data_IF_050744838890
#
_entry.id   IF_050744838890
#
_cell.length_a   1.000
_cell.length_b   1.000
_cell.length_c   1.000
_cell.angle_alpha   90.00
_cell.angle_beta   90.00
_cell.angle_gamma   90.00
#
_symmetry.space_group_name_H-M   'P 1'
#
loop_
_entity.id
_entity.type
_entity.pdbx_description
1 polymer ?
#
# COMPACT_ATOMS: atom_id res chain seq x y z
N UNK A 1 74.49 14.56 30.08
CA UNK A 1 72.78 14.31 31.16
C UNK A 1 71.88 14.72 30.28
N UNK A 2 71.05 14.02 30.16
CA UNK A 2 69.61 14.11 29.27
C UNK A 2 68.65 13.73 30.48
N UNK A 3 67.62 14.60 30.34
CA UNK A 3 66.81 14.65 31.74
C UNK A 3 65.28 13.77 31.20
N UNK A 4 64.80 12.93 31.78
CA UNK A 4 63.91 12.22 31.47
C UNK A 4 62.79 12.53 31.93
N UNK A 5 61.52 13.07 31.18
CA UNK A 5 60.32 13.21 31.65
C UNK A 5 59.46 11.88 32.05
N UNK A 6 58.63 11.72 32.87
CA UNK A 6 57.56 10.41 33.10
C UNK A 6 56.44 11.30 32.49
N UNK A 7 55.92 10.17 31.60
CA UNK A 7 54.90 10.09 31.05
C UNK A 7 53.33 9.52 31.92
N UNK A 8 52.40 10.01 32.38
CA UNK A 8 51.85 9.76 33.15
C UNK A 8 50.58 9.10 32.31
N UNK A 9 50.03 7.79 32.64
CA UNK A 9 49.21 6.80 31.71
C UNK A 9 47.90 7.15 32.49
N UNK A 10 46.88 8.00 32.15
CA UNK A 10 45.56 7.61 32.88
C UNK A 10 44.80 7.21 31.84
N UNK A 11 44.81 5.88 32.23
CA UNK A 11 43.72 4.88 31.23
C UNK A 11 42.18 5.10 32.45
N UNK A 12 40.94 6.06 32.22
CA UNK A 12 40.28 5.70 32.59
C UNK A 12 39.12 4.56 31.97
N UNK A 13 39.22 3.31 33.28
CA UNK A 13 38.88 2.14 32.91
C UNK A 13 37.30 2.83 33.01
N UNK A 14 36.31 2.61 32.23
CA UNK A 14 34.84 2.55 32.01
C UNK A 14 34.58 1.30 32.30
N UNK A 15 33.75 1.01 32.86
CA UNK A 15 33.37 -0.27 33.72
C UNK A 15 32.56 -0.87 32.87
N UNK A 16 32.23 -1.80 32.38
CA UNK A 16 31.41 -3.01 31.69
C UNK A 16 29.58 -2.61 32.43
N UNK A 17 29.67 -2.32 33.68
CA UNK A 17 28.45 -1.92 34.34
C UNK A 17 27.45 -0.37 33.31
N UNK A 18 28.46 0.84 33.24
CA UNK A 18 28.47 1.73 32.77
C UNK A 18 27.43 1.99 30.91
N UNK A 19 27.93 0.82 30.26
CA UNK A 19 27.83 0.74 28.96
C UNK A 19 26.83 0.13 28.83
N UNK A 20 26.30 -1.16 29.71
CA UNK A 20 25.25 -1.77 29.90
C UNK A 20 23.64 -1.08 30.31
N UNK A 21 24.50 0.09 31.50
CA UNK A 21 22.75 1.14 31.63
C UNK A 21 22.93 1.78 30.52
N UNK A 22 23.75 2.38 29.94
CA UNK A 22 23.56 3.05 28.35
C UNK A 22 22.69 2.38 27.39
N UNK A 23 23.04 1.16 26.96
CA UNK A 23 22.09 0.14 26.17
C UNK A 23 20.73 0.21 26.73
N UNK A 24 20.38 -0.39 28.09
CA UNK A 24 19.22 -0.16 28.20
C UNK A 24 18.37 0.88 28.31
N UNK A 25 19.29 1.84 28.57
CA UNK A 25 18.62 3.45 28.50
C UNK A 25 18.22 3.89 27.12
N UNK A 26 18.67 3.69 26.32
CA UNK A 26 18.25 3.74 24.46
C UNK A 26 17.25 2.54 23.79
N UNK A 27 17.42 1.55 24.80
CA UNK A 27 16.45 0.45 24.46
C UNK A 27 14.68 0.70 25.12
N UNK A 28 14.96 1.41 25.98
CA UNK A 28 13.30 1.82 27.07
C UNK A 28 13.39 2.99 25.94
N UNK A 29 13.46 4.06 25.67
CA UNK A 29 13.74 5.59 24.67
C UNK A 29 13.19 5.02 23.69
N UNK A 30 13.27 3.95 22.72
CA UNK A 30 12.67 3.55 21.45
C UNK A 30 11.25 2.60 21.48
N UNK A 31 11.04 2.31 23.04
CA UNK A 31 10.08 1.57 23.16
C UNK A 31 8.85 2.62 23.80
N UNK A 32 9.41 3.78 24.09
CA UNK A 32 7.85 4.73 24.72
C UNK A 32 8.03 5.58 23.71
N UNK A 33 8.16 6.26 22.11
CA UNK A 33 7.64 6.81 21.35
C UNK A 33 7.10 6.17 20.14
N UNK A 34 6.91 4.82 19.82
CA UNK A 34 6.29 4.27 18.73
C UNK A 34 4.92 4.56 19.04
N UNK A 35 4.34 4.27 20.41
CA UNK A 35 2.49 4.31 20.32
C UNK A 35 1.94 5.65 20.40
N UNK A 36 3.07 6.96 20.76
CA UNK A 36 2.74 7.87 20.55
C UNK A 36 2.74 8.72 18.75
N UNK A 37 3.58 8.17 18.14
CA UNK A 37 3.35 8.79 16.77
C UNK A 37 1.58 7.93 15.88
N UNK A 38 1.12 6.85 16.51
CA UNK A 38 -0.22 6.58 15.86
C UNK A 38 -1.35 7.12 16.91
N UNK A 39 -0.82 7.60 17.81
CA UNK A 39 -2.26 8.41 18.69
C UNK A 39 -2.06 9.64 18.41
N UNK A 40 -1.28 10.34 17.24
CA UNK A 40 -1.21 11.71 16.94
C UNK A 40 -2.03 11.95 16.00
N UNK A 41 -2.46 10.74 15.16
CA UNK A 41 -3.03 11.15 14.05
C UNK A 41 -4.57 10.56 14.33
N UNK A 42 -4.95 10.78 15.34
CA UNK A 42 -6.45 10.59 15.65
C UNK A 42 -7.40 9.53 15.33
N UNK A 43 -6.47 8.38 15.25
CA UNK A 43 -7.14 7.05 15.25
C UNK A 43 -6.73 6.13 16.07
N UNK A 44 -7.52 5.35 16.34
CA UNK A 44 -7.50 3.88 17.14
C UNK A 44 -6.61 2.95 16.88
N UNK A 45 -6.06 2.23 17.42
CA UNK A 45 -5.36 0.41 17.16
C UNK A 45 -6.30 0.02 16.36
N UNK A 46 -6.01 -0.58 15.03
CA UNK A 46 -6.64 -1.64 13.80
C UNK A 46 -7.03 -2.61 14.82
N UNK A 47 -8.12 -3.05 14.13
CA UNK A 47 -9.44 -3.95 14.81
C UNK A 47 -8.71 -5.59 14.57
N UNK A 48 -8.48 -6.57 15.00
CA UNK A 48 -8.10 -7.97 13.96
C UNK A 48 -8.45 -7.79 12.85
N UNK A 49 -8.17 -8.17 12.12
CA UNK A 49 -8.65 -8.76 10.35
C UNK A 49 -9.48 -9.52 10.27
N UNK A 50 -10.69 -9.36 9.70
CA UNK A 50 -11.80 -10.12 9.38
C UNK A 50 -11.42 -10.97 7.91
N UNK A 51 -12.14 -12.17 7.75
CA UNK A 51 -11.99 -12.69 5.95
C UNK A 51 -13.01 -12.17 5.67
N UNK A 52 -13.39 -11.78 4.29
CA UNK A 52 -14.49 -11.58 3.59
C UNK A 52 -15.57 -12.59 3.45
N UNK A 53 -14.81 -13.50 3.30
CA UNK A 53 -15.57 -14.93 3.52
C UNK A 53 -15.69 -15.33 1.72
N UNK A 54 -16.85 -16.74 1.91
CA UNK A 54 -16.58 -17.59 0.66
C UNK A 54 -17.70 -16.25 -0.84
N UNK A 55 -18.15 -15.35 -0.20
CA UNK A 55 -18.67 -14.67 -1.19
C UNK A 55 -18.08 -14.18 -2.24
N UNK A 56 -16.50 -13.77 -1.51
CA UNK A 56 -15.61 -12.99 -2.09
C UNK A 56 -14.34 -14.21 -2.60
N UNK A 57 -14.12 -14.35 -1.38
CA UNK A 57 -12.79 -15.78 -1.15
C UNK A 57 -13.33 -17.46 -1.54
N UNK A 58 -12.47 -17.10 -2.59
CA UNK A 58 -12.24 -19.05 -3.07
C UNK A 58 -11.54 -19.58 -2.56
N UNK A 59 -11.51 -20.91 -2.83
CA UNK A 59 -9.85 -21.35 -3.08
C UNK A 59 -8.85 -21.66 -3.82
N UNK A 60 -8.70 -20.76 -4.52
CA UNK A 60 -8.02 -19.82 -5.86
C UNK A 60 -7.59 -18.75 -5.19
N UNK A 61 -6.65 -18.24 -5.76
CA UNK A 61 -6.03 -16.29 -5.36
C UNK A 61 -7.57 -15.68 -5.29
N UNK A 62 -7.35 -14.75 -4.12
CA UNK A 62 -8.42 -13.19 -4.42
C UNK A 62 -7.70 -12.71 -3.98
N UNK A 63 -7.12 -11.33 -4.62
CA UNK A 63 -6.39 -10.61 -3.66
C UNK A 63 -6.52 -9.17 -4.64
N UNK A 64 -5.38 -8.20 -4.89
CA UNK A 64 -5.44 -6.57 -4.96
C UNK A 64 -6.77 -6.06 -4.48
N UNK A 65 -7.40 -5.76 -3.20
CA UNK A 65 -8.78 -5.09 -3.33
C UNK A 65 -8.56 -3.58 -3.73
N UNK A 66 -9.78 -3.01 -4.10
CA UNK A 66 -9.91 -2.21 -4.48
C UNK A 66 -11.89 -1.56 -3.84
N UNK A 67 -12.06 -0.56 -3.43
CA UNK A 67 -12.81 -0.43 -3.56
C UNK A 67 -13.72 1.33 -4.33
N UNK A 68 -14.78 1.29 -4.99
CA UNK A 68 -15.32 2.18 -5.54
C UNK A 68 -15.51 3.39 -4.64
N UNK A 69 -14.95 4.93 -4.62
CA UNK A 69 -15.25 5.86 -3.93
C UNK A 69 -16.76 6.10 -2.84
N UNK A 70 -17.80 5.67 -3.36
CA UNK A 70 -19.23 5.33 -2.25
C UNK A 70 -18.88 3.61 -1.47
N UNK A 71 -18.15 2.94 -1.66
CA UNK A 71 -18.05 1.33 -0.94
C UNK A 71 -18.90 0.41 -1.39
N UNK A 72 -19.26 0.54 -2.73
CA UNK A 72 -20.50 -0.47 -2.90
C UNK A 72 -19.89 -1.56 -3.87
N UNK A 73 -19.01 -1.08 -4.67
CA UNK A 73 -18.59 -1.87 -5.28
C UNK A 73 -16.83 -2.79 -5.28
N UNK A 74 -16.93 -3.78 -5.07
CA UNK A 74 -15.21 -4.24 -4.25
C UNK A 74 -14.64 -4.89 -5.42
N UNK A 75 -13.60 -4.03 -5.88
CA UNK A 75 -12.93 -4.85 -7.10
C UNK A 75 -11.35 -5.63 -6.46
N UNK A 76 -11.45 -6.95 -7.48
CA UNK A 76 -10.05 -7.57 -7.14
C UNK A 76 -9.70 -7.96 -7.79
N UNK A 77 -8.43 -8.91 -7.89
CA UNK A 77 -8.25 -10.21 -9.31
C UNK A 77 -8.22 -11.34 -8.50
N UNK A 78 -9.10 -12.31 -9.20
CA UNK A 78 -8.72 -13.38 -9.05
C UNK A 78 -8.45 -14.65 -10.30
N UNK A 79 -7.97 -15.30 -10.11
CA UNK A 79 -7.47 -16.69 -10.80
C UNK A 79 -9.02 -17.98 -10.74
N UNK A 80 -9.90 -17.38 -10.37
CA UNK A 80 -10.63 -18.25 -10.39
C UNK A 80 -11.29 -18.65 -11.65
N UNK A 81 -11.77 -20.00 -11.46
CA UNK A 81 -12.40 -20.34 -13.34
C UNK A 81 -13.89 -19.48 -13.47
N UNK A 82 -13.81 -19.32 -14.88
CA UNK A 82 -14.50 -18.39 -15.70
C UNK A 82 -14.22 -17.17 -15.51
N UNK A 83 -12.62 -17.44 -15.73
CA UNK A 83 -11.98 -15.26 -16.89
C UNK A 83 -11.66 -15.67 -17.85
N UNK A 84 -10.94 -15.14 -18.17
CA UNK A 84 -10.36 -14.75 -19.44
C UNK A 84 -9.01 -15.04 -19.38
N UNK A 85 -7.94 -14.84 -18.64
CA UNK A 85 -6.74 -15.63 -18.81
C UNK A 85 -6.33 -15.86 -16.97
N UNK A 86 -4.96 -15.76 -16.83
CA UNK A 86 -4.58 -15.92 -15.19
C UNK A 86 -5.43 -15.06 -14.74
N UNK A 87 -4.88 -14.03 -13.73
CA UNK A 87 -6.00 -13.36 -13.01
C UNK A 87 -6.26 -12.10 -13.80
N UNK A 88 -7.73 -12.32 -13.31
CA UNK A 88 -9.12 -11.18 -14.07
C UNK A 88 -9.00 -10.35 -12.86
N UNK A 89 -9.62 -9.57 -13.32
CA UNK A 89 -10.33 -8.46 -12.38
C UNK A 89 -11.71 -8.85 -12.21
N UNK A 90 -12.14 -8.93 -10.88
CA UNK A 90 -13.39 -9.12 -10.65
C UNK A 90 -14.13 -7.94 -9.48
N UNK A 91 -15.37 -8.09 -9.99
CA UNK A 91 -16.33 -7.11 -9.25
C UNK A 91 -17.34 -7.55 -8.54
N UNK A 92 -16.92 -7.48 -6.97
CA UNK A 92 -18.49 -7.62 -6.01
C UNK A 92 -19.26 -5.94 -5.77
N UNK A 93 -20.53 -6.51 -5.98
CA UNK A 93 -21.52 -5.32 -5.18
C UNK A 93 -22.42 -5.62 -4.37
N UNK A 94 -22.55 -4.87 -3.55
CA UNK A 94 -23.56 -4.76 -2.49
C UNK A 94 -24.40 -3.31 -2.51
N UNK A 95 -25.92 -3.27 -2.02
CA UNK A 95 -26.64 -2.28 -1.51
C UNK A 95 -26.39 -1.36 -0.88
N UNK A 96 -25.96 -1.60 0.20
CA UNK A 96 -25.54 -0.35 1.07
C UNK A 96 -23.97 -1.09 2.07
N UNK A 97 -23.45 0.15 2.61
CA UNK A 97 -22.04 -0.46 3.05
C UNK A 97 -22.80 -1.46 4.39
N UNK A 98 -23.68 -1.82 4.99
CA UNK A 98 -24.03 -2.62 5.78
C UNK A 98 -24.53 -3.71 5.37
N UNK A 99 -24.41 -4.21 3.63
CA UNK A 99 -24.77 -5.41 3.24
C UNK A 99 -23.64 -6.20 2.75
N UNK A 100 -23.75 -7.29 3.30
CA UNK A 100 -22.63 -8.58 2.18
C UNK A 100 -22.65 -8.06 1.24
N UNK A 101 -21.15 -8.53 0.90
CA UNK A 101 -21.03 -8.45 -1.09
C UNK A 101 -21.80 -9.80 -1.45
N UNK A 102 -22.01 -9.12 -2.84
CA UNK A 102 -22.85 -10.30 -3.43
C UNK A 102 -21.64 -10.92 -4.53
N UNK A 103 -21.90 -12.04 -5.15
CA UNK A 103 -21.30 -12.86 -6.12
C UNK A 103 -20.54 -12.26 -7.14
N UNK A 104 -19.28 -12.08 -7.06
CA UNK A 104 -18.56 -11.76 -8.19
C UNK A 104 -19.02 -11.56 -9.14
N UNK A 105 -18.63 -10.67 -10.46
CA UNK A 105 -18.86 -10.58 -11.62
C UNK A 105 -17.49 -10.34 -12.03
N UNK A 106 -16.53 -11.08 -13.60
CA UNK A 106 -15.89 -10.79 -13.95
C UNK A 106 -15.85 -9.59 -14.95
N UNK A 107 -15.03 -8.36 -15.21
CA UNK A 107 -15.35 -7.28 -15.57
C UNK A 107 -15.51 -7.45 -17.24
N UNK A 108 -15.21 -8.46 -17.81
CA UNK A 108 -15.91 -9.36 -18.98
C UNK A 108 -13.96 -8.13 -19.94
N UNK A 109 -14.26 -8.76 -21.30
CA UNK A 109 -13.08 -8.40 -22.64
C UNK A 109 -12.47 -7.32 -22.61
N UNK A 110 -13.18 -6.22 -22.29
CA UNK A 110 -12.69 -5.15 -22.15
C UNK A 110 -11.54 -4.90 -21.33
N UNK A 111 -11.23 -5.30 -20.26
CA UNK A 111 -10.41 -5.24 -19.39
C UNK A 111 -10.08 -6.38 -19.01
N UNK A 112 -10.26 -7.40 -18.99
CA UNK A 112 -9.34 -8.44 -18.93
C UNK A 112 -9.45 -9.47 -20.23
N UNK A 113 -8.12 -9.76 -20.76
CA UNK A 113 -7.16 -10.88 -21.66
C UNK A 113 -7.04 -12.52 -20.98
N UNK A 114 -6.10 -12.60 -22.05
CA UNK A 114 -5.84 -14.07 -22.00
C UNK A 114 -4.66 -14.02 -21.57
N UNK A 115 -3.69 -12.78 -20.98
CA UNK A 115 -2.83 -12.55 -20.15
C UNK A 115 -3.66 -12.22 -18.39
N UNK A 116 -2.85 -11.90 -17.39
CA UNK A 116 -3.35 -11.45 -16.14
C UNK A 116 -3.65 -9.70 -15.98
N UNK A 117 -4.02 -9.71 -15.55
CA UNK A 117 -4.73 -8.36 -15.19
C UNK A 117 -5.16 -8.14 -13.44
N UNK A 118 -4.36 -7.23 -12.48
CA UNK A 118 -4.54 -6.99 -11.75
C UNK A 118 -4.30 -6.14 -10.99
N UNK A 119 -4.80 -5.77 -9.57
CA UNK A 119 -4.71 -4.90 -9.18
C UNK A 119 -5.13 -3.52 -9.17
N UNK A 120 -6.29 -3.28 -9.14
CA UNK A 120 -7.23 -2.15 -9.58
C UNK A 120 -7.13 -0.93 -8.72
N UNK A 121 -6.98 0.03 -9.02
CA UNK A 121 -7.08 1.48 -8.35
C UNK A 121 -7.77 2.79 -9.09
N UNK A 122 -8.60 3.54 -8.43
CA UNK A 122 -9.57 4.93 -9.55
C UNK A 122 -8.95 5.76 -8.88
N UNK A 123 -9.11 6.71 -9.84
CA UNK A 123 -8.74 8.27 -9.71
C UNK A 123 -10.18 8.66 -8.64
N UNK A 124 -9.74 9.98 -7.99
CA UNK A 124 -10.52 10.42 -6.91
C UNK A 124 -12.34 10.67 -7.21
N UNK A 125 -12.36 11.20 -8.28
CA UNK A 125 -13.82 10.95 -8.82
C UNK A 125 -14.76 10.01 -9.00
N UNK A 126 -13.62 8.70 -9.42
CA UNK A 126 -13.87 7.41 -9.82
C UNK A 126 -14.49 7.03 -11.52
N UNK A 127 -13.87 8.51 -12.22
CA UNK A 127 -13.86 7.67 -13.60
C UNK A 127 -12.90 7.32 -14.15
N UNK A 128 -11.54 7.17 -13.66
CA UNK A 128 -10.63 6.32 -14.68
C UNK A 128 -10.07 5.13 -13.41
N UNK A 129 -9.85 3.92 -13.82
CA UNK A 129 -9.13 3.16 -13.03
C UNK A 129 -7.66 2.88 -13.95
N UNK A 130 -6.98 2.44 -13.24
CA UNK A 130 -5.67 2.18 -12.96
C UNK A 130 -5.35 0.41 -12.76
N UNK A 131 -4.58 0.06 -13.62
CA UNK A 131 -4.51 -1.58 -13.30
C UNK A 131 -3.38 -1.71 -14.01
N UNK A 132 -2.40 -3.09 -13.33
CA UNK A 132 -1.31 -3.89 -14.11
C UNK A 132 -1.97 -5.32 -15.09
N UNK A 133 -1.21 -5.02 -15.96
CA UNK A 133 -1.28 -6.18 -17.19
C UNK A 133 -0.07 -6.62 -17.69
N UNK A 134 0.30 -7.82 -18.25
CA UNK A 134 1.13 -8.55 -18.58
C UNK A 134 1.18 -8.64 -20.42
N UNK A 135 -0.38 -8.05 -20.63
CA UNK A 135 -0.45 -8.32 -22.12
C UNK A 135 0.52 -7.79 -23.34
N UNK A 136 0.62 -8.49 -24.44
CA UNK A 136 1.20 -7.84 -25.53
C UNK A 136 1.07 -6.33 -25.83
N UNK A 137 2.25 -5.68 -26.10
CA UNK A 137 2.27 -4.29 -26.68
C UNK A 137 2.57 -3.63 -25.83
N UNK A 138 2.84 -3.66 -24.04
CA UNK A 138 3.43 -2.51 -23.45
C UNK A 138 4.70 -2.56 -23.49
N UNK A 139 5.51 -1.92 -22.73
CA UNK A 139 7.04 -1.63 -22.35
C UNK A 139 7.65 -2.76 -21.97
N UNK A 140 7.22 -3.31 -20.94
CA UNK A 140 8.14 -4.05 -19.79
C UNK A 140 7.45 -5.53 -19.84
N UNK A 141 7.53 -5.94 -19.08
CA UNK A 141 7.39 -7.25 -18.42
C UNK A 141 6.12 -7.42 -17.83
N UNK A 142 4.91 -6.00 -17.13
CA UNK A 142 3.76 -5.66 -16.58
C UNK A 142 4.25 -4.48 -16.78
N UNK A 143 3.37 -3.83 -17.04
CA UNK A 143 2.57 -2.90 -17.48
C UNK A 143 1.56 -1.77 -16.60
N UNK A 144 1.11 -0.61 -16.09
CA UNK A 144 0.38 0.02 -15.53
C UNK A 144 -0.44 0.48 -17.20
N UNK A 145 -1.60 0.09 -17.45
CA UNK A 145 -2.53 0.57 -18.04
C UNK A 145 -4.00 1.14 -17.30
N UNK A 146 -4.57 2.20 -18.34
CA UNK A 146 -5.59 3.16 -18.11
C UNK A 146 -6.97 3.22 -18.61
N UNK A 147 -8.10 2.82 -17.99
CA UNK A 147 -9.08 2.58 -18.27
C UNK A 147 -10.23 3.96 -17.69
N UNK A 148 -11.10 4.36 -18.82
CA UNK A 148 -12.02 5.56 -18.52
C UNK A 148 -13.51 4.85 -18.66
N UNK A 149 -13.74 5.66 -17.59
CA UNK A 149 -15.70 5.31 -17.79
C UNK A 149 -16.56 6.61 -17.89
N UNK A 150 -17.62 6.76 -18.50
CA UNK A 150 -18.33 7.86 -18.29
C UNK A 150 -19.48 7.70 -17.14
N UNK A 151 -19.87 6.54 -16.86
CA UNK A 151 -20.74 6.59 -15.67
C UNK A 151 -20.39 6.03 -14.49
N UNK A 152 -19.73 6.40 -13.25
CA UNK A 152 -19.55 5.88 -11.76
C UNK A 152 -20.13 4.86 -11.34
N UNK A 153 -21.72 5.03 -11.66
CA UNK A 153 -22.19 3.76 -11.51
C UNK A 153 -22.40 2.57 -12.15
N UNK A 154 -21.71 2.58 -13.18
CA UNK A 154 -22.01 1.91 -14.17
C UNK A 154 -19.95 0.62 -13.76
N UNK A 155 -20.87 -0.33 -13.31
CA UNK A 155 -18.81 -0.84 -13.00
C UNK A 155 -18.72 -2.03 -14.19
N UNK A 156 -19.55 -1.99 -15.28
CA UNK A 156 -18.92 -2.26 -16.53
C UNK A 156 -18.52 -1.55 -17.49
N UNK A 157 -19.27 -0.28 -17.85
CA UNK A 157 -18.52 0.44 -18.44
C UNK A 157 -17.70 1.11 -18.80
N UNK A 158 -16.35 0.55 -18.74
CA UNK A 158 -14.94 1.04 -18.50
C UNK A 158 -14.82 0.74 -20.25
N UNK A 159 -14.13 1.76 -20.42
CA UNK A 159 -13.42 1.69 -21.81
C UNK A 159 -12.51 1.43 -22.13
N UNK A 160 -11.63 0.41 -23.70
CA UNK A 160 -11.22 0.19 -23.83
C UNK A 160 -9.12 0.79 -23.15
N UNK A 161 -8.88 -0.07 -22.58
CA UNK A 161 -7.50 0.18 -21.34
C UNK A 161 -6.41 0.68 -22.62
N UNK A 162 -5.70 1.72 -22.25
CA UNK A 162 -4.48 2.27 -22.88
C UNK A 162 -3.29 2.28 -21.85
N UNK A 163 -2.12 2.37 -22.54
CA UNK A 163 -0.68 1.68 -21.77
C UNK A 163 -0.63 3.38 -21.10
N UNK A 164 -0.27 3.28 -20.15
CA UNK A 164 0.13 4.50 -19.19
C UNK A 164 1.46 5.61 -19.81
N UNK A 165 1.92 4.82 -20.37
CA UNK A 165 2.96 5.45 -21.22
C UNK A 165 4.53 5.74 -20.66
N UNK A 166 5.60 5.93 -21.36
CA UNK A 166 7.20 5.76 -21.17
C UNK A 166 7.38 6.53 -19.19
N UNK A 167 6.08 7.71 -19.28
CA UNK A 167 6.39 8.22 -17.42
C UNK A 167 6.27 7.50 -16.59
N UNK A 168 6.01 6.29 -16.80
CA UNK A 168 4.72 5.34 -15.90
C UNK A 168 5.40 4.08 -15.92
N UNK A 169 5.71 3.44 -16.93
CA UNK A 169 6.52 1.90 -17.34
C UNK A 169 7.35 2.09 -17.91
N UNK A 170 8.21 1.50 -17.93
CA UNK A 170 9.40 0.61 -17.94
C UNK A 170 10.09 -0.88 -18.41
N UNK A 171 11.07 -0.93 -19.15
CA UNK A 171 11.36 -2.44 -19.55
C UNK A 171 11.02 -3.52 -18.67
N UNK A 172 10.76 -2.89 -17.06
CA UNK A 172 10.48 -4.12 -16.37
C UNK A 172 9.57 -4.43 -16.10
N UNK A 173 9.01 -4.32 -14.79
CA UNK A 173 7.74 -4.20 -14.13
C UNK A 173 7.20 -3.26 -13.21
N UNK A 174 5.99 -2.65 -13.38
CA UNK A 174 5.50 -1.48 -13.29
C UNK A 174 4.13 -1.93 -12.70
N UNK A 175 3.94 -2.24 -11.41
CA UNK A 175 2.67 -2.43 -11.26
C UNK A 175 2.16 -1.42 -9.55
N UNK A 176 0.71 -2.24 -9.14
CA UNK A 176 0.30 -1.18 -8.19
C UNK A 176 -0.13 -0.39 -8.00
N UNK A 177 -0.21 0.63 -9.08
CA UNK A 177 -1.08 1.69 -9.46
C UNK A 177 -1.84 2.47 -7.93
N UNK A 178 -1.26 3.71 -7.17
CA UNK A 178 -2.28 4.37 -6.75
C UNK A 178 -2.33 5.91 -6.82
N UNK A 179 -3.24 6.21 -7.18
CA UNK A 179 -3.61 7.81 -7.66
C UNK A 179 -3.85 8.87 -6.85
N UNK A 180 -2.84 9.78 -6.73
CA UNK A 180 -2.88 11.16 -5.69
C UNK A 180 -3.54 12.41 -6.14
N UNK A 181 -4.70 13.19 -5.65
CA UNK A 181 -4.77 14.33 -6.44
C UNK A 181 -5.75 15.01 -4.90
N UNK A 182 -4.81 16.50 -4.98
CA UNK A 182 -5.33 16.98 -3.75
C UNK A 182 -5.08 18.25 -4.22
N UNK A 183 -5.86 19.34 -3.47
CA UNK A 183 -5.82 20.86 -3.94
C UNK A 183 -4.63 21.30 -3.49
N UNK A 184 -3.65 21.18 -2.43
CA UNK A 184 -2.37 21.63 -1.45
C UNK A 184 -1.10 20.77 -2.67
N UNK A 185 -1.47 19.70 -3.24
CA UNK A 185 0.06 19.32 -4.14
C UNK A 185 -0.59 20.02 -5.74
N UNK A 186 -1.32 20.57 -6.30
CA UNK A 186 -2.14 20.88 -7.40
C UNK A 186 -1.87 20.10 -8.55
N UNK A 187 -0.89 18.96 -8.30
CA UNK A 187 -0.71 18.36 -9.38
C UNK A 187 -1.15 16.72 -9.10
N UNK A 188 -1.90 16.34 -10.15
CA UNK A 188 -2.20 14.34 -9.40
C UNK A 188 -0.94 14.10 -9.84
N UNK A 189 -0.94 13.27 -9.15
CA UNK A 189 0.56 12.01 -8.80
C UNK A 189 0.20 10.69 -8.59
N UNK A 190 0.72 9.73 -9.25
CA UNK A 190 0.42 8.43 -9.36
C UNK A 190 1.81 7.57 -8.71
N UNK A 191 1.80 7.37 -7.94
CA UNK A 191 2.39 6.12 -7.04
C UNK A 191 2.32 5.05 -7.29
N UNK A 192 3.41 4.28 -7.61
CA UNK A 192 3.69 2.71 -7.93
C UNK A 192 4.76 2.10 -7.61
N UNK A 193 4.78 0.62 -7.80
CA UNK A 193 6.16 -0.37 -7.30
C UNK A 193 6.44 -0.56 -8.57
N UNK A 194 7.85 -0.77 -8.59
CA UNK A 194 8.87 -0.94 -10.12
C UNK A 194 9.81 -1.30 -9.67
N UNK A 195 10.30 -2.55 -10.32
CA UNK A 195 11.57 -3.43 -10.72
C UNK A 195 12.89 -3.06 -11.27
N UNK A 196 12.66 -1.18 -11.65
CA UNK A 196 13.23 -0.77 -13.02
C UNK A 196 14.96 -0.82 -12.38
N UNK A 197 14.80 -0.59 -11.04
CA UNK A 197 16.16 -0.76 -10.69
C UNK A 197 16.89 -1.81 -9.95
N UNK A 198 17.86 -2.24 -10.08
CA UNK A 198 18.34 -3.67 -9.68
C UNK A 198 17.55 -4.95 -9.43
N UNK A 199 16.28 -4.93 -10.27
CA UNK A 199 15.62 -5.87 -10.27
C UNK A 199 14.49 -6.29 -8.97
N UNK A 200 14.52 -5.06 -7.87
CA UNK A 200 14.06 -5.21 -6.73
C UNK A 200 13.19 -3.91 -6.55
N UNK A 201 11.97 -4.17 -6.20
CA UNK A 201 10.46 -3.43 -6.11
C UNK A 201 10.95 -2.59 -5.38
N UNK A 202 10.82 -1.12 -6.15
CA UNK A 202 10.47 0.50 -4.86
C UNK A 202 9.56 0.72 -5.31
N UNK A 203 9.05 2.15 -4.50
CA UNK A 203 8.30 2.77 -4.77
C UNK A 203 8.50 3.86 -5.90
N UNK A 204 7.93 4.07 -6.81
CA UNK A 204 7.69 5.57 -7.53
C UNK A 204 7.25 6.14 -7.57
N UNK A 205 7.06 7.42 -8.14
CA UNK A 205 5.96 8.37 -8.19
C UNK A 205 5.99 9.10 -9.56
N UNK A 206 4.96 9.36 -10.41
CA UNK A 206 5.02 10.41 -11.22
C UNK A 206 4.36 11.14 -11.30
N UNK A 207 4.56 12.48 -11.73
CA UNK A 207 3.42 13.60 -11.97
C UNK A 207 2.76 13.60 -12.87
N UNK A 208 1.44 13.99 -13.48
CA UNK A 208 0.60 14.51 -14.65
C UNK A 208 0.99 15.59 -15.01
N UNK A 209 1.13 15.78 -15.83
CA UNK A 209 1.37 17.42 -17.06
C UNK A 209 -0.09 17.94 -17.05
N UNK A 210 -0.12 18.87 -17.74
CA UNK A 210 -1.08 19.63 -17.93
C UNK A 210 -2.04 19.35 -19.22
N UNK A 211 -1.15 18.33 -20.12
CA UNK A 211 -2.13 17.67 -20.96
C UNK A 211 -2.21 16.19 -20.95
N UNK A 212 -2.20 15.92 -19.59
CA UNK A 212 -2.80 14.58 -19.14
C UNK A 212 -1.29 13.14 -18.90
N UNK A 213 -0.82 13.69 -19.39
CA UNK A 213 0.78 12.64 -20.02
C UNK A 213 0.96 12.47 -18.64
N UNK A 214 1.70 11.61 -18.23
CA UNK A 214 2.06 10.93 -16.79
C UNK A 214 4.13 11.53 -17.47
N UNK A 215 4.45 12.70 -16.15
CA UNK A 215 5.91 12.80 -16.65
C UNK A 215 6.99 11.62 -15.94
N UNK A 216 8.40 11.58 -16.27
CA UNK A 216 9.10 10.35 -15.35
C UNK A 216 8.97 10.23 -14.40
N UNK A 217 9.07 8.77 -13.99
CA UNK A 217 8.86 8.77 -12.98
C UNK A 217 10.28 8.40 -11.68
N UNK A 218 9.89 9.14 -10.58
CA UNK A 218 10.73 9.57 -9.35
C UNK A 218 10.64 8.06 -8.70
N UNK A 219 11.83 7.74 -8.27
CA UNK A 219 12.00 7.27 -6.70
C UNK A 219 11.24 7.74 -5.31
N UNK A 220 10.57 6.87 -4.57
CA UNK A 220 10.69 7.48 -3.44
C UNK A 220 11.19 7.15 -2.47
N UNK A 221 12.84 7.59 -2.02
CA UNK A 221 13.34 7.10 -1.29
C UNK A 221 13.38 6.77 0.18
N UNK A 222 12.58 7.53 0.64
CA UNK A 222 11.82 7.46 1.91
C UNK A 222 10.50 6.37 2.22
N UNK A 223 10.27 5.77 1.13
CA UNK A 223 9.60 4.95 1.14
C UNK A 223 10.41 3.35 0.62
N UNK A 224 11.93 3.80 0.22
CA UNK A 224 12.48 2.66 -0.18
C UNK A 224 13.34 1.94 1.05
N UNK A 225 13.77 0.56 0.29
CA UNK A 225 14.79 -0.60 1.31
C UNK A 225 16.07 -1.20 0.41
N UNK A 226 16.63 -1.48 1.01
CA UNK A 226 17.12 -2.81 0.08
C UNK A 226 16.97 -4.26 -0.26
N UNK A 227 15.46 -3.84 0.19
CA UNK A 227 14.18 -5.30 -0.25
C UNK A 227 13.21 -4.77 -0.87
N UNK A 228 12.37 -5.32 -0.87
CA UNK A 228 11.17 -5.28 -2.00
C UNK A 228 10.04 -4.13 -0.97
N UNK A 229 9.38 -3.74 -1.86
CA UNK A 229 8.71 -2.43 -1.31
C UNK A 229 7.24 -2.25 -2.77
N UNK A 230 6.24 -2.64 -2.48
CA UNK A 230 5.49 -2.80 -3.26
C UNK A 230 3.89 -2.60 -3.00
N UNK A 231 3.08 -2.34 -4.40
CA UNK A 231 1.58 -1.82 -3.58
C UNK A 231 1.03 -0.80 -3.11
N UNK A 232 1.71 0.75 -3.15
CA UNK A 232 1.20 1.60 -2.23
C UNK A 232 -0.31 1.95 -2.54
N UNK A 233 -0.62 2.13 -1.39
CA UNK A 233 -1.97 2.84 -1.39
C UNK A 233 -2.06 3.99 -0.42
N UNK A 234 -1.97 4.97 -1.56
CA UNK A 234 -1.93 6.30 -0.15
C UNK A 234 -3.28 7.05 -0.17
N UNK A 235 -4.00 7.41 1.24
CA UNK A 235 -5.11 7.88 1.45
C UNK A 235 -5.59 9.06 1.27
N UNK A 236 -6.59 9.39 0.46
CA UNK A 236 -6.71 10.37 -0.10
C UNK A 236 -6.66 11.99 0.05
N UNK A 237 -6.46 12.00 1.54
CA UNK A 237 -5.58 13.10 1.94
C UNK A 237 -4.19 13.87 1.59
N UNK A 238 -3.55 12.19 1.18
CA UNK A 238 -2.20 12.43 0.67
C UNK A 238 -1.53 12.30 1.78
N UNK A 239 -2.07 12.09 3.57
CA UNK A 239 -1.07 11.95 4.79
C UNK A 239 -1.02 10.89 5.22
N UNK A 240 -1.08 9.76 4.63
CA UNK A 240 -0.94 8.75 5.36
C UNK A 240 -0.96 7.55 4.11
N UNK A 241 0.53 6.78 3.74
CA UNK A 241 0.18 5.51 2.68
C UNK A 241 0.82 4.36 3.05
N UNK A 242 -0.26 3.32 2.67
CA UNK A 242 -0.09 2.11 3.06
C UNK A 242 1.20 1.55 1.78
N UNK A 243 1.96 0.46 2.24
CA UNK A 243 2.18 -0.54 1.49
C UNK A 243 2.65 -2.21 2.11
N UNK A 244 3.40 -2.78 0.64
CA UNK A 244 3.76 -4.24 1.30
C UNK A 244 4.72 -4.62 1.43
N UNK A 245 5.69 -5.14 2.36
CA UNK A 245 7.15 -4.98 2.49
C UNK A 245 7.93 -6.29 3.00
N UNK A 246 8.95 -6.84 2.88
CA UNK A 246 9.70 -7.80 2.97
C UNK A 246 10.85 -7.60 3.88
N UNK A 247 11.01 -6.28 4.06
CA UNK A 247 12.03 -5.25 5.17
C UNK A 247 12.32 -5.88 6.43
N UNK A 248 13.44 -5.75 6.64
CA UNK A 248 14.03 -6.32 7.99
C UNK A 248 13.04 -5.70 9.52
N UNK A 249 12.26 -6.13 10.25
CA UNK A 249 11.73 -5.99 11.61
C UNK A 249 9.67 -6.17 11.36
N UNK A 250 9.25 -7.25 10.40
CA UNK A 250 8.31 -7.46 9.85
C UNK A 250 8.38 -8.86 10.98
N UNK A 251 6.93 -9.24 10.61
CA UNK A 251 6.63 -10.96 11.67
C UNK A 251 6.36 -11.76 11.22
N UNK A 252 5.86 -11.84 8.92
CA UNK A 252 5.77 -12.56 8.12
C UNK A 252 7.22 -12.58 7.26
N UNK A 253 6.64 -13.44 6.22
CA UNK A 253 7.61 -12.81 4.64
C UNK A 253 7.07 -11.70 4.23
N UNK A 254 6.32 -11.21 4.10
CA UNK A 254 5.86 -9.72 3.66
C UNK A 254 4.74 -9.43 5.05
N UNK A 255 5.21 -8.08 4.99
CA UNK A 255 4.15 -7.42 5.87
C UNK A 255 3.73 -6.36 5.07
N UNK A 256 2.60 -5.62 5.81
CA UNK A 256 2.03 -4.49 5.36
C UNK A 256 2.93 -2.87 6.34
N UNK A 257 3.14 -2.01 5.79
CA UNK A 257 3.83 -1.07 6.52
C UNK A 257 2.93 0.32 6.72
N UNK A 258 2.94 1.69 7.24
CA UNK A 258 2.48 2.62 6.93
C UNK A 258 3.47 3.70 6.71
N UNK A 259 3.47 4.75 6.25
CA UNK A 259 3.79 6.10 6.27
C UNK A 259 3.13 6.71 5.91
N UNK A 260 3.46 8.37 7.28
CA UNK A 260 2.75 9.46 7.06
C UNK A 260 3.54 10.77 6.93
N UNK A 261 3.13 11.63 6.69
CA UNK A 261 3.15 13.41 6.37
C UNK A 261 2.67 14.03 6.63
N UNK A 262 3.00 15.29 7.69
CA UNK A 262 1.70 16.20 8.12
C UNK A 262 1.15 17.15 6.91
N UNK A 263 1.88 17.31 5.76
CA UNK A 263 1.10 17.79 4.87
C UNK A 263 1.69 17.60 3.21
N UNK A 264 0.80 17.36 2.67
CA UNK A 264 1.02 17.10 1.02
C UNK A 264 2.37 17.54 0.63
N UNK A 265 3.10 18.42 0.95
CA UNK A 265 4.24 18.62 0.53
C UNK A 265 5.58 18.30 1.11
N UNK A 266 5.00 17.85 2.44
CA UNK A 266 6.46 17.07 3.28
C UNK A 266 6.42 15.60 2.18
N UNK A 267 7.86 15.60 2.68
CA UNK A 267 8.23 14.05 2.29
C UNK A 267 8.06 12.98 3.53
N UNK A 268 7.75 11.94 2.92
CA UNK A 268 6.91 10.72 3.96
C UNK A 268 7.97 10.35 4.64
N UNK A 269 7.39 9.80 5.92
CA UNK A 269 8.43 9.41 6.98
C UNK A 269 8.86 7.79 6.96
N UNK A 270 9.78 7.90 7.34
CA UNK A 270 10.32 6.15 7.29
C UNK A 270 9.36 5.40 7.40
N UNK A 271 9.05 3.88 7.24
CA UNK A 271 7.91 3.27 6.92
C UNK A 271 7.74 2.44 8.39
N UNK A 272 6.44 1.89 9.28
CA UNK A 272 6.73 1.83 10.35
C UNK A 272 5.42 0.33 10.26
N UNK A 273 6.00 -0.06 10.55
CA UNK A 273 5.06 -1.84 10.72
C UNK A 273 3.52 -1.51 11.06
N UNK A 274 2.70 -1.97 10.64
CA UNK A 274 1.21 -1.67 10.76
C UNK A 274 0.89 -2.39 12.31
N UNK A 275 1.80 -3.59 12.50
CA UNK A 275 2.26 -4.22 13.93
C UNK A 275 0.96 -5.61 13.82
N UNK A 276 1.40 -6.54 14.87
CA UNK A 276 1.12 -8.22 14.92
C UNK A 276 -0.63 -7.79 15.20
N UNK A 277 -1.26 -7.26 15.14
CA UNK A 277 -3.07 -7.07 14.95
C UNK A 277 -3.58 -7.45 14.16
N UNK A 278 -2.30 -7.07 12.99
CA UNK A 278 -2.70 -6.66 11.13
C UNK A 278 -2.44 -7.82 10.53
N UNK A 279 -0.76 -7.77 10.54
CA UNK A 279 0.64 -8.88 10.66
C UNK A 279 0.45 -9.89 10.90
N UNK A 280 0.62 -11.04 10.12
CA UNK A 280 0.80 -12.26 10.40
C UNK A 280 2.53 -12.45 10.10
N UNK A 281 2.77 -14.19 10.50
CA UNK A 281 3.15 -14.90 10.73
C UNK A 281 3.43 -15.18 8.97
N UNK A 282 2.69 -14.80 7.81
CA UNK A 282 2.56 -15.47 6.66
C UNK A 282 2.66 -14.30 5.64
N UNK A 283 2.28 -14.22 4.22
CA UNK A 283 2.05 -13.31 4.07
C UNK A 283 1.37 -12.57 4.16
N UNK A 284 1.07 -10.94 4.07
CA UNK A 284 0.29 -9.79 3.82
C UNK A 284 0.27 -9.05 3.46
N UNK A 285 0.17 -8.64 2.28
CA UNK A 285 -0.02 -7.39 0.76
C UNK A 285 -0.98 -6.85 0.16
N UNK A 286 -0.51 -6.48 -0.40
CA UNK A 286 -1.80 -5.55 -1.31
C UNK A 286 -2.48 -4.54 -0.57
N UNK A 287 -1.95 -3.64 0.54
CA UNK A 287 -3.26 -3.21 0.75
C UNK A 287 -3.94 -2.32 0.06
N UNK A 288 -4.85 -1.54 0.84
CA UNK A 288 -6.14 -0.77 0.03
C UNK A 288 -6.46 0.22 1.30
N UNK A 289 -6.44 1.48 1.70
CA UNK A 289 -6.97 2.36 2.24
C UNK A 289 -8.21 3.17 1.92
N UNK A 290 -9.46 2.29 2.41
CA UNK A 290 -10.76 3.07 2.16
C UNK A 290 -10.72 4.23 2.09
N UNK A 291 -11.80 5.17 1.57
CA UNK A 291 -12.02 7.16 1.52
C UNK A 291 -12.70 6.95 2.74
N UNK A 292 -13.15 5.99 3.53
CA UNK A 292 -13.30 6.57 5.12
C UNK A 292 -12.17 6.67 5.94
N UNK A 293 -10.54 5.78 5.54
CA UNK A 293 -9.96 6.36 6.27
C UNK A 293 -9.60 5.13 7.73
N UNK A 294 -10.76 4.73 7.90
CA UNK A 294 -10.89 3.82 8.40
C UNK A 294 -11.11 1.90 8.81
N UNK A 295 -11.02 1.80 7.45
CA UNK A 295 -11.17 0.31 6.70
C UNK A 295 -10.08 0.30 5.78
N UNK A 296 -9.26 -0.51 5.90
CA UNK A 296 -7.96 -1.69 5.12
C UNK A 296 -8.33 -2.40 4.86
N UNK A 297 -8.32 -2.97 3.34
CA UNK A 297 -8.06 -4.30 3.07
C UNK A 297 -6.89 -4.00 2.37
N UNK A 298 -6.34 -5.54 2.48
CA UNK A 298 -5.34 -6.07 1.51
C UNK A 298 -5.67 -7.73 1.66
N UNK A 299 -4.85 -8.72 1.19
CA UNK A 299 -4.51 -10.43 1.00
C UNK A 299 -3.74 -10.89 1.95
N UNK A 300 -3.87 -11.90 2.24
CA UNK A 300 -3.42 -12.85 3.15
C UNK A 300 -3.37 -14.11 2.74
N UNK A 301 -2.22 -15.19 2.72
CA UNK A 301 -2.67 -16.39 3.01
C UNK A 301 -2.36 -17.30 4.30
N UNK A 302 -2.91 -16.19 5.55
CA UNK A 302 -2.91 -16.78 6.73
C UNK A 302 -4.21 -18.15 7.20
N UNK A 303 -3.71 -18.78 7.96
CA UNK A 303 -4.20 -19.90 8.20
C UNK A 303 -5.64 -19.69 8.50
N UNK A 304 -7.05 -20.74 7.90
CA UNK A 304 -8.28 -20.35 7.85
C UNK A 304 -9.02 -19.34 6.93
N UNK A 305 -7.99 -19.26 6.22
CA UNK A 305 -8.49 -18.73 4.60
C UNK A 305 -9.27 -19.69 3.66
N UNK A 306 -9.41 -19.31 2.65
CA UNK A 306 -9.97 -20.57 2.07
C UNK A 306 -9.27 -20.70 0.61
N UNK A 307 -8.58 -19.97 -0.05
CA UNK A 307 -7.39 -20.38 -1.13
C UNK A 307 -5.92 -19.74 -0.90
N UNK A 308 -4.93 -19.93 -1.86
CA UNK A 308 -3.51 -19.05 -1.60
C UNK A 308 -3.61 -18.13 -0.72
N UNK A 309 -4.16 -16.87 -1.40
CA UNK A 309 -4.80 -15.71 -1.15
C UNK A 309 -6.18 -15.43 -1.28
N UNK A 310 -6.47 -14.88 0.32
CA UNK A 310 -7.77 -14.45 0.62
C UNK A 310 -7.88 -12.94 1.15
N UNK A 311 -8.87 -12.36 0.84
CA UNK A 311 -9.17 -10.92 0.65
C UNK A 311 -9.46 -10.67 2.61
N UNK A 312 -9.14 -9.80 3.05
CA UNK A 312 -9.30 -9.56 4.31
C UNK A 312 -9.19 -8.15 4.97
N UNK A 313 -10.25 -7.66 5.99
CA UNK A 313 -10.35 -6.16 6.24
C UNK A 313 -10.03 -5.95 7.41
N UNK A 314 -9.65 -5.00 7.83
CA UNK A 314 -9.54 -4.41 9.44
C UNK A 314 -9.79 -2.95 9.82
N UNK A 315 -10.38 -2.70 10.50
CA UNK A 315 -10.85 -1.18 10.52
C UNK A 315 -9.99 -0.46 12.24
N UNK A 316 -10.03 0.87 11.98
CA UNK A 316 -10.03 1.19 13.38
C UNK A 316 -10.81 2.70 13.35
N UNK A 317 -11.13 3.33 14.21
CA UNK A 317 -11.76 4.59 14.82
C UNK A 317 -11.05 5.48 14.89
N UNK A 318 -12.05 6.47 14.43
CA UNK A 318 -11.31 8.66 15.09
C UNK A 318 -11.43 8.14 16.31
N UNK A 319 -10.65 8.85 16.65
CA UNK A 319 -10.32 9.24 18.16
C UNK A 319 -10.91 10.97 18.08
N UNK A 320 -12.47 10.85 18.94
CA UNK A 320 -12.51 12.61 19.21
C UNK A 320 -11.64 13.00 20.18
N UNK A 321 -10.51 14.37 19.64
CA UNK A 321 -9.57 15.17 20.41
C UNK A 321 -10.41 16.00 21.24
N UNK A 322 -10.85 15.36 22.43
CA UNK A 322 -11.01 15.93 23.64
C UNK A 322 -10.41 17.18 23.89
N UNK A 323 -10.85 18.46 23.35
CA UNK A 323 -10.01 19.37 23.92
C UNK A 323 -10.66 19.70 25.15
N UNK A 324 -10.19 19.30 26.31
CA UNK A 324 -10.55 19.86 27.71
C UNK A 324 -10.17 21.30 27.55
N UNK A 325 -10.94 21.95 27.39
CA UNK A 325 -10.89 23.67 28.13
C UNK A 325 -10.60 23.16 29.46
N UNK A 326 -9.59 23.94 30.04
CA UNK A 326 -9.23 24.24 31.22
C UNK A 326 -9.59 25.08 31.41
N UNK A 327 -10.92 25.19 31.81
CA UNK A 327 -11.36 26.03 32.89
C UNK A 327 -10.20 26.77 34.19
#
# INVERSE_FOLDING_TARGET
MKKQIPINNFGSRITSKAIFALLLALAASVLLTAPRFLAAQGFSEWSPPVNLGPAVNTGFIDAGPALSKNGLSLYFNSDRPGGFGGNDVWVSQRASREDAWGEPVNLGPTINTASNEDTASFSRDGHTMYFNSDRAGGFGLRDIYISRRANTHDDFGWEEPVDAGPGVNSASTDAGASFLETEEAGIPMLYFGSSRLAGLFDIYVSAQAADGSWGPAVLVPELSSPLNEQRPSVRFDGLELFLDSDRLGGFGLRDLWVSTRETTLDPWSAPLNVGATVNSTFIDQQPFIASDRETLFFASNRPGGLGNLDIYMTTRERTRTTNALAH
#
